data_IF_173207633298
#
_entry.id   IF_173207633298
#
_cell.length_a   1.000
_cell.length_b   1.000
_cell.length_c   1.000
_cell.angle_alpha   90.00
_cell.angle_beta   90.00
_cell.angle_gamma   90.00
#
_symmetry.space_group_name_H-M   'P 1'
#
loop_
_entity.id
_entity.type
_entity.pdbx_description
1 polymer ?
#
# COMPACT_ATOMS: atom_id res chain seq x y z
N UNK A 1 -7.83 7.30 16.42
CA UNK A 1 -8.78 7.79 14.94
C UNK A 1 -9.47 7.15 14.57
N UNK A 2 -10.99 7.69 14.90
CA UNK A 2 -12.26 6.64 13.98
C UNK A 2 -11.95 6.67 12.51
N UNK A 3 -12.41 6.19 11.21
CA UNK A 3 -11.64 5.81 10.42
C UNK A 3 -13.22 6.73 9.89
N UNK A 4 -13.41 7.67 9.10
CA UNK A 4 -14.54 7.64 8.48
C UNK A 4 -14.57 8.20 6.47
N UNK A 5 -15.24 8.13 5.69
CA UNK A 5 -15.02 8.04 4.61
C UNK A 5 -14.89 9.82 4.22
N UNK A 6 -15.43 10.55 4.87
CA UNK A 6 -14.80 11.98 4.47
C UNK A 6 -13.61 12.81 5.21
N UNK A 7 -12.88 11.93 5.82
CA UNK A 7 -11.77 11.81 5.37
C UNK A 7 -10.61 12.21 4.23
N UNK A 8 -9.72 12.65 4.08
CA UNK A 8 -8.86 13.35 2.81
C UNK A 8 -8.23 11.99 2.67
N UNK A 9 -7.79 12.01 1.59
CA UNK A 9 -7.07 10.55 1.00
C UNK A 9 -5.79 10.96 0.38
N UNK A 10 -4.58 10.81 -0.10
CA UNK A 10 -3.76 11.12 -0.95
C UNK A 10 -2.99 9.84 -0.98
N UNK A 11 -3.44 9.52 -2.49
CA UNK A 11 -2.95 7.86 -2.96
C UNK A 11 -2.31 8.08 -4.73
N UNK A 12 -0.97 7.63 -4.42
CA UNK A 12 0.06 7.74 -5.27
C UNK A 12 -0.27 6.88 -6.74
N UNK A 13 0.16 6.86 -7.81
CA UNK A 13 -0.09 5.86 -9.00
C UNK A 13 -1.51 6.00 -9.07
N UNK A 14 -2.41 6.96 -9.63
CA UNK A 14 -3.76 7.01 -9.72
C UNK A 14 -4.26 7.33 -10.99
N UNK A 15 -2.66 6.83 -11.69
CA UNK A 15 -3.59 6.61 -13.57
C UNK A 15 -4.03 5.35 -13.74
N UNK A 16 -4.03 3.79 -13.09
CA UNK A 16 -4.37 2.95 -13.63
C UNK A 16 -4.53 2.30 -11.82
N UNK A 17 -4.65 0.51 -12.50
CA UNK A 17 -5.19 -0.44 -11.71
C UNK A 17 -5.37 -0.14 -10.31
N UNK A 18 -5.18 -0.32 -9.34
CA UNK A 18 -5.43 -0.03 -7.51
C UNK A 18 -5.63 1.06 -7.58
N UNK A 19 -4.28 1.96 -7.69
CA UNK A 19 -4.30 3.56 -7.15
C UNK A 19 -5.97 4.39 -7.85
N UNK A 20 -5.76 4.07 -9.21
CA UNK A 20 -7.20 3.94 -9.93
C UNK A 20 -8.57 3.94 -9.49
N UNK A 21 -8.62 2.60 -8.98
CA UNK A 21 -9.91 2.41 -8.47
C UNK A 21 -10.27 2.68 -6.93
N UNK A 22 -9.60 3.02 -5.83
CA UNK A 22 -9.69 3.57 -4.91
C UNK A 22 -10.22 4.85 -5.24
N UNK A 23 -9.73 5.77 -6.29
CA UNK A 23 -10.03 7.22 -6.35
C UNK A 23 -11.73 7.08 -6.63
N UNK A 24 -12.43 6.12 -7.40
CA UNK A 24 -13.54 5.80 -7.58
C UNK A 24 -14.72 5.79 -5.64
N UNK A 25 -13.89 5.36 -4.85
CA UNK A 25 -14.35 5.59 -3.23
C UNK A 25 -14.15 6.47 -2.25
N UNK A 26 -12.93 7.14 -3.10
CA UNK A 26 -12.04 8.08 -1.67
C UNK A 26 -12.14 8.80 -1.71
N UNK A 27 -12.50 10.03 -0.58
CA UNK A 27 -12.09 11.85 -0.95
C UNK A 27 -10.53 11.68 -1.16
N UNK A 28 -10.26 12.70 -2.20
CA UNK A 28 -8.86 12.86 -2.62
C UNK A 28 -8.33 14.22 -2.56
N UNK A 29 -7.09 14.25 -2.13
CA UNK A 29 -6.38 15.16 -2.18
C UNK A 29 -4.89 14.89 -2.75
N UNK A 30 -4.16 16.00 -3.45
CA UNK A 30 -3.13 16.28 -3.89
C UNK A 30 -1.77 16.17 -3.68
N UNK A 31 -1.47 16.20 -2.42
CA UNK A 31 -0.21 16.16 -1.50
C UNK A 31 -0.87 15.43 0.11
N UNK A 32 0.83 15.22 0.41
CA UNK A 32 0.28 14.93 1.27
C UNK A 32 0.11 15.58 2.94
N UNK A 33 0.44 16.98 2.74
CA UNK A 33 0.15 18.13 4.05
C UNK A 33 -1.02 17.51 4.04
N UNK A 34 -2.19 18.06 3.02
CA UNK A 34 -3.57 18.28 3.13
C UNK A 34 -4.40 16.54 3.62
N UNK A 35 -3.62 15.74 3.46
CA UNK A 35 -4.36 14.06 3.59
C UNK A 35 -4.42 13.80 5.29
N UNK A 36 -5.73 13.12 5.31
CA UNK A 36 -5.24 12.44 6.90
C UNK A 36 -4.78 11.39 6.84
N UNK A 37 -4.84 10.56 5.65
CA UNK A 37 -4.37 9.15 5.27
C UNK A 37 -3.68 9.18 3.53
N UNK A 38 -2.58 8.65 4.17
CA UNK A 38 -1.98 8.24 2.98
C UNK A 38 -1.66 6.77 1.79
N UNK A 39 -1.85 6.82 0.93
CA UNK A 39 -1.92 5.42 0.72
C UNK A 39 -0.80 5.36 -0.59
N UNK A 40 0.22 4.46 0.06
CA UNK A 40 1.65 4.82 -0.85
C UNK A 40 1.44 3.46 -2.17
N UNK A 41 0.74 3.70 -3.32
CA UNK A 41 0.35 2.56 -4.20
C UNK A 41 1.67 2.80 -4.97
N UNK A 42 2.00 3.40 -5.38
CA UNK A 42 2.82 3.53 -6.83
C UNK A 42 4.19 3.02 -6.06
N UNK A 43 4.91 2.12 -7.33
CA UNK A 43 6.06 1.42 -6.94
C UNK A 43 7.01 2.12 -8.16
N UNK A 44 7.83 2.51 -7.55
CA UNK A 44 9.16 3.37 -8.45
C UNK A 44 10.17 3.27 -7.75
N UNK A 45 11.33 2.40 -8.14
CA UNK A 45 12.53 1.96 -7.35
C UNK A 45 12.18 1.55 -5.74
N UNK A 46 13.22 3.00 -4.91
CA UNK A 46 12.59 3.08 -3.67
C UNK A 46 12.16 4.24 -3.06
N UNK A 47 11.20 4.61 -4.13
CA UNK A 47 10.59 5.90 -3.96
C UNK A 47 9.45 5.70 -2.50
N UNK A 48 8.93 4.58 -2.85
CA UNK A 48 7.58 3.80 -1.66
C UNK A 48 8.13 4.28 -0.19
N UNK A 49 9.48 3.77 0.03
CA UNK A 49 10.47 4.03 1.14
C UNK A 49 10.53 5.50 1.42
N UNK A 50 11.24 6.45 0.71
CA UNK A 50 11.26 8.02 1.04
C UNK A 50 9.72 8.49 1.31
N UNK A 51 8.91 8.30 1.00
CA UNK A 51 7.30 8.79 0.85
C UNK A 51 7.08 8.06 2.10
N UNK A 52 7.24 6.75 2.72
CA UNK A 52 6.87 6.22 3.96
C UNK A 52 7.49 7.34 5.15
N UNK A 53 8.74 7.72 5.07
CA UNK A 53 9.29 8.64 5.68
C UNK A 53 8.67 9.77 5.82
N UNK A 54 8.56 10.29 4.68
CA UNK A 54 7.88 11.97 4.66
C UNK A 54 6.86 11.93 5.09
N UNK A 55 5.83 10.74 5.05
CA UNK A 55 4.32 10.54 5.58
C UNK A 55 4.48 10.73 7.34
N UNK A 56 5.32 9.90 8.36
CA UNK A 56 5.21 9.59 9.09
C UNK A 56 6.05 10.79 9.73
N UNK A 57 6.94 11.52 9.28
CA UNK A 57 7.25 13.16 10.24
C UNK A 57 6.24 13.67 10.04
N UNK A 58 4.94 13.58 8.93
CA UNK A 58 3.65 14.38 9.22
C UNK A 58 2.72 13.67 9.93
N UNK A 59 3.27 13.05 10.93
CA UNK A 59 1.82 12.00 11.86
C UNK A 59 0.79 11.61 10.86
N UNK A 60 0.56 11.26 9.71
CA UNK A 60 -0.21 10.70 8.63
C UNK A 60 -0.37 9.04 9.22
N UNK A 61 -1.51 8.88 8.99
CA UNK A 61 -1.90 7.48 8.98
C UNK A 61 -1.69 6.92 7.54
N UNK A 62 -0.67 5.68 7.64
CA UNK A 62 -0.07 4.96 6.21
C UNK A 62 -0.98 3.89 5.67
N UNK A 63 -0.86 3.77 4.54
CA UNK A 63 -1.30 2.30 3.85
C UNK A 63 -0.45 1.81 2.95
N UNK A 64 1.01 1.48 3.46
CA UNK A 64 1.70 1.05 1.91
C UNK A 64 1.54 -0.56 1.14
N UNK A 65 1.21 -0.02 -0.26
CA UNK A 65 1.05 -1.65 -1.07
C UNK A 65 2.18 -2.45 -1.39
N UNK A 66 2.41 -3.26 -0.91
CA UNK A 66 3.97 -4.47 -1.03
C UNK A 66 3.40 -5.40 -1.59
N UNK A 67 3.87 -6.53 -1.75
CA UNK A 67 4.14 -7.41 -2.08
C UNK A 67 4.51 -8.80 -1.99
N UNK A 68 3.76 -9.81 -2.46
CA UNK A 68 4.39 -10.98 -2.07
C UNK A 68 5.09 -11.56 -2.58
N UNK A 69 6.12 -10.72 -3.33
CA UNK A 69 7.48 -11.12 -3.83
C UNK A 69 8.39 -11.81 -3.06
N UNK A 70 9.16 -10.70 -1.93
CA UNK A 70 10.02 -11.11 -1.44
C UNK A 70 9.54 -12.41 -0.60
N UNK A 71 8.83 -13.25 -0.42
CA UNK A 71 8.61 -14.38 0.03
C UNK A 71 9.15 -15.78 -0.78
N UNK A 72 9.07 -15.39 -2.00
CA UNK A 72 8.80 -16.72 -3.28
C UNK A 72 9.81 -16.68 -3.69
N UNK A 73 10.59 -15.24 -4.18
CA UNK A 73 11.82 -14.55 -5.13
C UNK A 73 13.43 -14.58 -4.31
N UNK A 74 13.49 -16.16 -3.68
CA UNK A 74 14.80 -16.10 -3.23
C UNK A 74 16.25 -16.84 -3.26
N UNK A 75 16.21 -16.75 -4.77
CA UNK A 75 17.41 -17.80 -5.42
C UNK A 75 18.31 -17.22 -6.27
N UNK A 76 17.62 -16.01 -6.81
CA UNK A 76 18.22 -15.15 -7.86
C UNK A 76 18.35 -13.94 -7.79
N UNK A 77 19.17 -12.59 -8.24
CA UNK A 77 19.30 -11.45 -7.79
C UNK A 77 17.06 -10.38 -8.83
N UNK A 78 16.63 -10.09 -7.65
CA UNK A 78 15.09 -9.75 -8.42
C UNK A 78 15.13 -8.18 -7.77
N UNK A 79 15.61 -6.95 -8.48
CA UNK A 79 15.47 -5.88 -7.72
C UNK A 79 13.82 -5.37 -7.34
N UNK A 80 13.19 -5.62 -7.43
CA UNK A 80 11.52 -5.41 -7.61
C UNK A 80 11.50 -5.68 -5.84
N UNK A 81 12.00 -7.62 -5.75
CA UNK A 81 11.82 -8.08 -4.38
C UNK A 81 12.01 -7.34 -3.10
N UNK A 82 13.87 -6.82 -3.93
CA UNK A 82 14.49 -6.25 -2.93
C UNK A 82 14.02 -4.80 -2.74
N UNK A 83 13.25 -4.00 -3.41
CA UNK A 83 12.64 -2.89 -2.81
C UNK A 83 11.45 -3.36 -2.55
N UNK A 84 10.70 -4.12 -2.17
CA UNK A 84 9.44 -4.30 -1.71
C UNK A 84 10.23 -5.03 -0.47
N UNK A 85 11.04 -5.73 -0.02
CA UNK A 85 11.68 -5.83 1.21
C UNK A 85 11.73 -4.87 2.01
N UNK A 86 12.36 -3.90 1.49
CA UNK A 86 12.51 -2.29 1.75
C UNK A 86 11.76 -1.95 2.40
N UNK A 87 10.47 -1.77 1.63
CA UNK A 87 9.52 -1.24 2.12
C UNK A 87 9.03 -2.10 3.37
N UNK A 88 9.20 -3.11 3.53
CA UNK A 88 8.35 -4.05 4.33
C UNK A 88 9.45 -3.88 5.94
N UNK A 89 10.41 -3.33 5.86
CA UNK A 89 11.55 -3.12 6.49
C UNK A 89 10.95 -2.03 7.13
N UNK A 90 11.18 -0.94 6.48
CA UNK A 90 10.73 0.17 6.90
C UNK A 90 9.44 0.87 7.25
N UNK A 91 8.57 0.02 7.27
CA UNK A 91 7.19 0.06 7.96
C UNK A 91 7.06 -0.72 8.93
N UNK A 92 7.80 -1.80 9.48
CA UNK A 92 8.03 -2.32 10.52
C UNK A 92 8.80 -1.63 11.81
N UNK A 93 9.76 -1.10 11.10
CA UNK A 93 10.58 -0.02 12.13
C UNK A 93 9.60 1.32 12.42
N UNK A 94 9.09 1.65 11.84
CA UNK A 94 8.04 2.79 12.02
C UNK A 94 6.85 2.47 12.77
N UNK A 95 6.44 0.80 12.61
CA UNK A 95 5.53 0.72 13.02
C UNK A 95 5.36 0.43 15.07
N UNK A 96 6.66 -0.14 15.36
CA UNK A 96 6.88 -0.25 16.48
C UNK A 96 7.46 1.06 17.02
N UNK A 97 7.76 2.04 16.52
CA UNK A 97 7.93 3.60 16.44
C UNK A 97 6.66 4.25 17.22
N UNK A 98 5.23 3.24 16.82
CA UNK A 98 3.87 4.29 17.18
C UNK A 98 3.58 5.07 16.02
N UNK A 99 4.12 4.62 14.74
CA UNK A 99 3.40 5.12 13.64
C UNK A 99 2.38 4.45 12.84
N UNK A 100 1.47 4.87 12.82
CA UNK A 100 0.14 4.11 12.21
C UNK A 100 0.28 4.01 10.90
N UNK A 101 1.05 3.25 10.92
CA UNK A 101 1.70 2.22 9.38
C UNK A 101 1.67 1.17 9.12
N UNK A 102 0.31 0.35 7.94
CA UNK A 102 0.39 -0.88 7.74
C UNK A 102 1.16 -1.30 6.29
N UNK A 103 1.79 -2.57 6.59
CA UNK A 103 1.66 -2.47 4.72
C UNK A 103 0.73 -3.91 4.53
N UNK A 104 0.00 -3.99 3.21
CA UNK A 104 -0.52 -4.97 2.94
C UNK A 104 0.22 -5.55 1.67
N UNK A 105 0.59 -6.93 1.92
CA UNK A 105 1.66 -7.34 0.81
C UNK A 105 0.65 -8.44 -0.11
N UNK A 106 0.26 -7.72 -1.23
CA UNK A 106 -0.84 -8.43 -2.65
C UNK A 106 0.18 -9.47 -3.30
N UNK A 107 -1.01 -10.90 -3.40
CA UNK A 107 0.09 -11.60 -4.92
C UNK A 107 -0.73 -10.38 -5.52
N UNK A 108 -0.75 -11.21 -7.38
CA UNK A 108 -1.10 -10.74 -8.19
C UNK A 108 -2.80 -10.12 -8.46
N UNK A 109 -3.06 -8.71 -8.28
CA UNK A 109 -4.07 -8.52 -8.71
C UNK A 109 -4.33 -8.04 -10.03
N UNK A 110 -5.58 -8.09 -10.58
CA UNK A 110 -6.05 -8.57 -11.85
C UNK A 110 -6.21 -7.07 -12.42
N UNK A 111 -4.65 -6.49 -12.91
CA UNK A 111 -4.49 -5.23 -13.52
C UNK A 111 -3.94 -5.24 -15.07
N UNK A 112 -4.09 -4.21 -15.97
CA UNK A 112 -3.32 -4.39 -17.04
C UNK A 112 -2.01 -4.58 -16.82
N UNK A 113 -1.24 -3.89 -16.10
CA UNK A 113 0.44 -4.75 -15.71
C UNK A 113 0.58 -6.13 -15.98
N UNK A 114 -0.24 -6.93 -15.66
CA UNK A 114 -0.10 -8.41 -15.25
C UNK A 114 -1.19 -8.78 -16.44
N UNK A 115 -2.00 -8.27 -17.27
CA UNK A 115 -2.86 -9.43 -18.51
C UNK A 115 -2.01 -10.36 -18.86
N UNK A 116 -0.61 -10.82 -19.13
CA UNK A 116 0.18 -12.06 -19.66
C UNK A 116 0.39 -12.93 -18.27
N UNK A 117 0.42 -12.41 -17.23
CA UNK A 117 0.95 -13.43 -16.22
C UNK A 117 -0.63 -14.44 -16.07
N UNK A 118 0.00 -15.69 -16.14
CA UNK A 118 -1.26 -16.97 -16.03
C UNK A 118 -1.31 -17.21 -14.95
N UNK A 119 -0.82 -17.30 -13.70
CA UNK A 119 -1.01 -17.35 -12.44
C UNK A 119 -2.37 -16.82 -11.90
N UNK A 120 -2.96 -17.31 -10.97
CA UNK A 120 -4.68 -16.49 -10.79
C UNK A 120 -3.71 -15.12 -10.22
N UNK A 121 -5.15 -14.52 -9.87
CA UNK A 121 -4.73 -13.01 -9.94
C UNK A 121 -6.50 -12.47 -8.80
N UNK A 122 -6.49 -11.68 -7.80
CA UNK A 122 -7.37 -11.22 -7.30
C UNK A 122 -8.11 -9.86 -7.91
N UNK A 123 -9.27 -9.65 -7.67
CA UNK A 123 -10.08 -8.25 -9.00
C UNK A 123 -9.25 -7.53 -8.12
N UNK A 124 -9.24 -6.28 -8.67
CA UNK A 124 -9.15 -5.01 -8.07
C UNK A 124 -9.96 -4.70 -6.76
N UNK A 125 -11.43 -5.01 -7.43
CA UNK A 125 -12.54 -4.59 -6.42
C UNK A 125 -12.48 -5.04 -5.18
N UNK A 126 -11.74 -6.24 -4.81
CA UNK A 126 -11.46 -7.13 -3.77
C UNK A 126 -10.24 -6.39 -2.92
N UNK A 127 -8.88 -5.92 -3.90
CA UNK A 127 -7.74 -5.41 -3.47
C UNK A 127 -8.36 -4.35 -2.13
N UNK A 128 -8.88 -3.24 -2.78
CA UNK A 128 -9.76 -2.27 -2.38
C UNK A 128 -10.39 -2.24 -0.99
N UNK A 129 -11.70 -3.48 -1.26
CA UNK A 129 -12.07 -3.83 0.06
C UNK A 129 -11.36 -4.28 1.24
N UNK A 130 -9.86 -4.91 0.49
CA UNK A 130 -8.64 -5.01 1.97
C UNK A 130 -8.61 -3.91 2.52
N UNK A 131 -8.19 -3.16 1.69
CA UNK A 131 -7.44 -1.73 1.87
C UNK A 131 -8.80 -0.45 2.92
N UNK A 132 -10.17 -1.26 2.73
CA UNK A 132 -11.19 -0.72 3.61
C UNK A 132 -11.20 -1.11 5.00
N UNK A 133 -11.40 -2.72 4.86
CA UNK A 133 -11.12 -3.79 6.38
C UNK A 133 -9.67 -2.75 6.80
N UNK A 134 -8.73 -2.18 5.94
CA UNK A 134 -7.48 -2.15 7.32
C UNK A 134 -8.18 -0.63 7.80
N UNK A 135 -8.56 -0.19 7.30
CA UNK A 135 -9.03 1.44 7.47
C UNK A 135 -10.01 1.52 8.77
N UNK A 136 -10.76 0.50 8.51
CA UNK A 136 -12.17 0.52 9.46
C UNK A 136 -11.86 0.18 10.71
N UNK A 137 -10.17 -0.77 11.22
CA UNK A 137 -10.17 -1.45 12.00
C UNK A 137 -9.81 -0.15 13.25
N UNK A 138 -10.19 -0.86 14.72
CA UNK A 138 -9.57 0.29 15.52
C UNK A 138 -8.28 0.20 15.94
N UNK A 139 -7.17 -0.60 15.58
CA UNK A 139 -6.14 -1.04 16.50
C UNK A 139 -5.53 -0.91 15.01
N UNK A 140 -4.28 -0.57 15.28
CA UNK A 140 -3.24 -0.83 14.42
C UNK A 140 -2.95 -2.01 13.64
N UNK A 141 -3.13 -2.34 12.50
CA UNK A 141 -2.21 -3.28 11.55
C UNK A 141 -1.10 -3.02 11.01
N UNK A 142 -0.34 -4.10 11.50
CA UNK A 142 1.28 -3.72 10.91
C UNK A 142 1.65 -4.21 9.66
N UNK A 143 0.52 -5.45 9.27
CA UNK A 143 1.05 -6.22 8.13
C UNK A 143 -0.13 -6.97 7.83
N UNK A 144 -0.08 -7.03 6.34
CA UNK A 144 -1.20 -8.28 5.81
C UNK A 144 -1.21 -8.70 4.85
N UNK A 145 -1.04 -9.85 4.39
CA UNK A 145 -0.74 -11.15 3.28
C UNK A 145 -2.03 -11.60 2.48
N UNK A 146 -2.26 -11.40 1.43
CA UNK A 146 -3.17 -11.49 0.96
C UNK A 146 -3.18 -11.97 -0.29
N UNK A 147 -3.64 -13.37 -0.81
CA UNK A 147 -2.81 -13.89 -2.01
C UNK A 147 -4.09 -14.92 -2.61
N UNK A 148 -3.93 -14.56 -4.07
CA UNK A 148 -4.98 -15.69 -4.86
C UNK A 148 -5.05 -17.21 -4.16
#
# INVERSE_FOLDING_TARGET
MMYNASMKHYITGTRRGLGQALTDYLECVDNLEECDIFINCKHDGFSQVELLYEAAKLNKRIINIGSNSPDGIKTHPHIYAVQKSALDKANEQLFYQGVDTCVVRFGYIDTPRVERVDDKKMSVDYACQVIFWILRQPHRVKELTVCP
#
